data_IF_346473947665
#
_entry.id   IF_346473947665
#
_cell.length_a   1.000
_cell.length_b   1.000
_cell.length_c   1.000
_cell.angle_alpha   90.00
_cell.angle_beta   90.00
_cell.angle_gamma   90.00
#
_symmetry.space_group_name_H-M   'P 1'
#
loop_
_entity.id
_entity.type
_entity.pdbx_description
1 polymer ?
#
# COMPACT_ATOMS: atom_id res chain seq x y z
N UNK A 1 -17.37 18.98 -41.77
CA UNK A 1 -16.95 19.90 -41.26
C UNK A 1 -17.65 20.02 -39.58
N UNK A 2 -16.63 19.65 -37.96
CA UNK A 2 -17.06 19.83 -36.85
C UNK A 2 -17.66 19.26 -36.11
N UNK A 3 -17.21 17.74 -35.62
CA UNK A 3 -16.58 17.93 -34.32
C UNK A 3 -17.24 18.54 -32.70
N UNK A 4 -17.30 17.93 -32.35
CA UNK A 4 -17.84 18.15 -30.73
C UNK A 4 -17.61 16.81 -29.97
N UNK A 5 -16.02 16.19 -29.36
CA UNK A 5 -16.22 15.55 -28.30
C UNK A 5 -15.98 16.52 -27.01
N UNK A 6 -16.62 15.32 -26.15
CA UNK A 6 -16.34 15.79 -25.16
C UNK A 6 -15.76 15.16 -24.34
N UNK A 7 -14.78 15.35 -24.05
CA UNK A 7 -13.82 14.49 -23.26
C UNK A 7 -13.88 14.77 -21.46
N UNK A 8 -13.80 13.34 -20.88
CA UNK A 8 -14.27 13.26 -20.03
C UNK A 8 -13.40 12.13 -19.08
N UNK A 9 -12.29 11.38 -19.51
CA UNK A 9 -11.65 10.25 -19.16
C UNK A 9 -9.89 10.35 -18.66
N UNK A 10 -9.76 11.42 -17.86
CA UNK A 10 -8.30 11.37 -17.34
C UNK A 10 -7.79 10.62 -15.51
N UNK A 11 -8.12 9.22 -16.10
CA UNK A 11 -7.49 8.51 -14.72
C UNK A 11 -6.78 7.58 -15.38
N UNK A 12 -5.71 6.84 -15.21
CA UNK A 12 -5.10 6.00 -15.08
C UNK A 12 -3.95 5.77 -16.38
N UNK A 13 -4.66 6.33 -17.55
CA UNK A 13 -3.98 6.77 -18.78
C UNK A 13 -2.18 7.02 -18.01
N UNK A 14 -2.34 7.92 -17.12
CA UNK A 14 -1.01 8.76 -16.98
C UNK A 14 -0.33 7.91 -16.32
N UNK A 15 -0.41 6.37 -15.67
CA UNK A 15 0.52 5.31 -15.16
C UNK A 15 1.39 4.66 -16.25
N UNK A 16 1.19 4.66 -17.78
CA UNK A 16 1.93 4.80 -18.26
C UNK A 16 3.05 5.61 -18.76
N UNK A 17 2.91 7.07 -18.85
CA UNK A 17 3.17 8.01 -18.93
C UNK A 17 4.42 8.60 -18.05
N UNK A 18 4.00 8.04 -16.69
CA UNK A 18 4.88 8.55 -16.02
C UNK A 18 5.99 8.08 -15.74
N UNK A 19 6.34 6.24 -16.38
CA UNK A 19 7.58 5.70 -16.47
C UNK A 19 8.02 6.49 -18.04
N UNK A 20 7.75 7.25 -18.97
CA UNK A 20 8.42 7.77 -19.96
C UNK A 20 9.10 8.69 -20.27
N UNK A 21 9.65 9.51 -19.19
CA UNK A 21 9.41 11.34 -19.53
C UNK A 21 10.06 11.79 -18.59
N UNK A 22 10.40 11.79 -16.34
CA UNK A 22 10.60 13.09 -16.14
C UNK A 22 11.38 11.65 -14.99
N UNK A 23 13.23 12.14 -15.25
CA UNK A 23 14.27 11.60 -14.21
C UNK A 23 13.63 12.79 -12.68
N UNK A 24 13.10 11.30 -11.68
CA UNK A 24 12.64 11.38 -10.38
C UNK A 24 14.00 11.97 -9.83
N UNK A 25 14.69 13.15 -10.24
CA UNK A 25 15.42 13.33 -9.05
C UNK A 25 14.59 14.00 -7.84
N UNK A 26 14.48 12.82 -6.85
CA UNK A 26 13.86 12.89 -5.73
C UNK A 26 15.08 14.17 -4.53
N UNK A 27 15.25 15.17 -4.90
CA UNK A 27 15.44 16.16 -4.13
C UNK A 27 15.61 16.10 -2.70
N UNK A 28 14.50 14.96 -2.00
CA UNK A 28 14.44 14.59 -0.82
C UNK A 28 15.63 13.46 0.04
N UNK A 29 16.49 13.00 -1.04
CA UNK A 29 17.29 12.04 -0.34
C UNK A 29 18.41 12.35 0.82
N UNK A 30 18.18 14.09 0.86
CA UNK A 30 19.53 15.15 1.45
C UNK A 30 19.07 16.53 2.87
N UNK A 31 18.10 16.30 3.16
CA UNK A 31 17.03 16.54 3.86
C UNK A 31 17.87 16.71 5.37
N UNK A 32 18.77 17.88 5.88
CA UNK A 32 19.22 18.02 6.57
C UNK A 32 18.20 17.95 8.25
N UNK A 33 17.29 18.18 7.87
CA UNK A 33 16.10 17.57 9.05
C UNK A 33 15.58 16.28 8.80
N UNK A 34 15.61 15.69 8.31
CA UNK A 34 15.35 14.39 8.22
C UNK A 34 15.84 13.52 7.20
N UNK A 35 17.21 12.83 8.13
CA UNK A 35 18.86 12.00 7.31
C UNK A 35 18.47 11.18 7.53
N UNK A 36 17.47 9.98 7.79
CA UNK A 36 16.98 8.96 8.06
C UNK A 36 15.49 8.90 7.09
N UNK A 37 14.67 9.76 6.54
CA UNK A 37 13.62 9.84 5.89
C UNK A 37 13.95 9.41 4.62
N UNK A 38 13.66 7.93 4.08
CA UNK A 38 13.34 8.21 2.66
C UNK A 38 12.58 8.44 2.35
N UNK A 39 12.20 9.24 1.20
CA UNK A 39 11.31 9.41 -0.29
C UNK A 39 11.28 8.04 -0.48
N UNK A 40 10.70 6.98 -0.40
CA UNK A 40 10.64 5.51 -0.95
C UNK A 40 10.15 6.02 -2.36
N UNK A 41 10.97 5.28 -3.56
CA UNK A 41 10.53 5.46 -4.59
C UNK A 41 9.22 4.27 -4.95
N UNK A 42 8.53 4.77 -4.11
CA UNK A 42 6.93 3.93 -3.62
C UNK A 42 6.13 4.66 -4.28
N UNK A 43 5.18 4.41 -4.78
CA UNK A 43 4.07 4.93 -5.10
C UNK A 43 3.10 4.33 -4.25
N UNK A 44 2.35 5.42 -3.13
CA UNK A 44 1.49 5.13 -2.72
C UNK A 44 0.14 5.31 -3.27
N UNK A 45 -0.69 4.25 -3.48
CA UNK A 45 -2.11 4.58 -4.17
C UNK A 45 -3.14 4.50 -3.42
N UNK A 46 -3.96 5.46 -2.98
CA UNK A 46 -5.16 5.51 -2.19
C UNK A 46 -6.47 4.95 -3.02
N UNK A 47 -7.33 4.41 -2.28
CA UNK A 47 -8.88 3.74 -3.03
C UNK A 47 -9.53 4.25 -2.58
N UNK A 48 -10.51 5.27 -3.77
CA UNK A 48 -11.75 5.68 -3.13
C UNK A 48 -12.67 5.11 -3.96
N UNK A 49 -13.66 5.06 -3.15
CA UNK A 49 -14.95 4.19 -3.83
C UNK A 49 -15.69 5.49 -4.39
N UNK A 50 -15.98 5.57 -5.30
CA UNK A 50 -17.50 6.80 -6.13
C UNK A 50 -18.53 5.68 -6.30
N UNK A 51 -19.78 6.13 -5.94
CA UNK A 51 -20.93 5.76 -5.94
C UNK A 51 -21.70 6.09 -7.11
N UNK A 52 -21.91 5.60 -7.77
CA UNK A 52 -22.73 6.16 -9.22
C UNK A 52 -24.32 6.07 -8.72
N UNK A 53 -25.11 7.03 -8.12
CA UNK A 53 -26.12 6.84 -8.21
C UNK A 53 -27.15 7.66 -8.96
N UNK A 54 -27.44 6.15 -9.53
CA UNK A 54 -28.81 6.44 -10.57
C UNK A 54 -30.13 6.92 -9.92
N UNK A 55 -30.36 8.62 -10.07
CA UNK A 55 -31.92 8.88 -9.62
C UNK A 55 -32.78 8.68 -11.15
N UNK A 56 -33.00 7.67 -11.18
CA UNK A 56 -34.30 7.69 -12.21
C UNK A 56 -35.58 8.18 -11.27
N UNK A 57 -35.99 9.47 -11.93
CA UNK A 57 -36.94 10.14 -10.75
C UNK A 57 -38.61 9.81 -11.91
N UNK A 58 -39.34 9.01 -11.27
CA UNK A 58 -40.50 8.89 -11.71
C UNK A 58 -41.66 9.73 -11.01
N UNK A 59 -42.38 10.49 -12.30
CA UNK A 59 -42.92 11.85 -12.38
C UNK A 59 -44.34 10.81 -11.89
N UNK A 60 -44.89 10.59 -10.89
CA UNK A 60 -46.34 10.18 -10.26
C UNK A 60 -47.37 11.14 -11.26
N UNK A 61 -48.10 11.00 -12.05
CA UNK A 61 -49.31 11.17 -12.58
C UNK A 61 -50.04 10.58 -12.45
N UNK A 62 -51.26 10.17 -11.35
CA UNK A 62 -52.16 9.22 -11.23
C UNK A 62 -53.30 9.06 -11.98
N UNK A 63 -53.40 8.15 -12.46
CA UNK A 63 -54.76 7.92 -12.80
C UNK A 63 -54.89 6.53 -12.90
N UNK A 64 -56.46 5.86 -12.33
CA UNK A 64 -56.93 4.65 -11.72
C UNK A 64 -57.00 3.68 -12.60
N UNK A 65 -57.09 2.31 -11.88
CA UNK A 65 -58.19 0.64 -12.06
C UNK A 65 -57.22 -0.47 -12.32
N UNK A 66 -57.19 -1.19 -11.90
CA UNK A 66 -57.09 -2.56 -11.73
C UNK A 66 -56.22 -3.51 -13.21
N UNK A 67 -55.24 -4.22 -12.86
CA UNK A 67 -54.90 -5.24 -13.34
C UNK A 67 -53.63 -6.12 -12.95
N UNK A 68 -53.09 -6.72 -12.29
CA UNK A 68 -51.97 -7.95 -11.92
C UNK A 68 -50.81 -7.17 -12.17
N UNK A 69 -49.70 -6.10 -10.98
CA UNK A 69 -48.50 -6.52 -11.28
C UNK A 69 -47.56 -7.20 -10.99
N UNK A 70 -47.28 -8.11 -11.90
CA UNK A 70 -46.15 -8.54 -11.86
C UNK A 70 -44.92 -7.72 -11.16
N UNK A 71 -44.55 -8.23 -9.92
CA UNK A 71 -43.16 -7.66 -9.42
C UNK A 71 -42.10 -8.13 -9.97
N UNK A 72 -41.42 -7.45 -11.06
CA UNK A 72 -40.19 -7.40 -11.69
C UNK A 72 -39.17 -6.69 -10.58
N UNK A 73 -38.48 -7.54 -9.92
CA UNK A 73 -37.54 -7.28 -8.84
C UNK A 73 -36.14 -6.88 -9.93
N UNK A 74 -35.89 -5.94 -10.25
CA UNK A 74 -35.13 -4.98 -10.69
C UNK A 74 -34.21 -5.45 -10.07
N UNK A 75 -32.99 -5.94 -9.73
CA UNK A 75 -31.47 -6.13 -9.39
C UNK A 75 -30.92 -5.04 -9.82
N UNK A 76 -31.03 -3.99 -8.95
CA UNK A 76 -29.85 -2.50 -9.43
C UNK A 76 -28.31 -3.34 -9.12
N UNK A 77 -28.17 -3.23 -9.80
CA UNK A 77 -26.63 -3.68 -10.16
C UNK A 77 -25.94 -2.72 -10.04
N UNK A 78 -25.26 -2.08 -8.79
CA UNK A 78 -24.46 -0.99 -8.26
C UNK A 78 -23.20 -1.67 -8.71
N UNK A 79 -23.10 -0.89 -9.84
CA UNK A 79 -22.10 -0.51 -10.20
C UNK A 79 -20.87 0.04 -9.55
N UNK A 80 -20.11 -0.26 -9.09
CA UNK A 80 -19.13 0.09 -8.00
C UNK A 80 -17.95 0.09 -8.64
N UNK A 81 -17.79 1.69 -9.11
CA UNK A 81 -16.19 1.67 -9.46
C UNK A 81 -15.20 2.51 -8.40
N UNK A 82 -14.46 1.17 -8.50
CA UNK A 82 -13.13 1.51 -7.68
C UNK A 82 -11.98 2.68 -8.43
N UNK A 83 -12.08 3.80 -7.63
CA UNK A 83 -11.16 5.04 -8.02
C UNK A 83 -9.43 4.87 -7.40
N UNK A 84 -8.71 4.25 -8.39
CA UNK A 84 -7.23 3.93 -7.64
C UNK A 84 -6.65 5.59 -8.05
N UNK A 85 -6.74 6.70 -6.85
CA UNK A 85 -6.01 7.67 -7.40
C UNK A 85 -4.18 7.75 -6.37
N UNK A 86 -3.52 8.38 -7.68
CA UNK A 86 -2.39 8.48 -7.11
C UNK A 86 -2.63 9.60 -6.62
N UNK A 87 -1.81 9.95 -5.13
CA UNK A 87 -0.99 11.29 -4.44
C UNK A 87 -0.06 11.03 -3.91
N UNK A 88 1.12 12.27 -4.87
CA UNK A 88 1.96 11.88 -4.71
C UNK A 88 2.65 12.87 -3.37
N UNK A 89 2.89 12.49 -1.99
CA UNK A 89 2.93 12.95 -1.26
C UNK A 89 4.66 12.29 -0.42
N UNK A 90 5.14 13.45 0.71
CA UNK A 90 6.36 12.73 1.30
C UNK A 90 5.62 11.83 2.45
N UNK A 91 6.14 10.67 2.22
CA UNK A 91 5.89 9.25 3.23
C UNK A 91 7.29 8.91 3.73
N UNK A 92 7.35 9.32 5.40
CA UNK A 92 8.51 8.50 6.07
C UNK A 92 8.49 7.49 6.42
N UNK A 93 9.74 6.58 6.21
CA UNK A 93 9.97 5.10 6.61
C UNK A 93 10.55 5.19 8.10
N UNK A 94 10.52 4.42 8.75
CA UNK A 94 10.92 3.93 9.99
C UNK A 94 11.63 2.53 9.67
N UNK A 95 12.72 1.92 9.39
CA UNK A 95 13.14 0.69 9.20
C UNK A 95 13.90 0.42 10.40
N UNK A 96 13.51 -0.89 10.69
CA UNK A 96 14.34 -1.11 12.42
C UNK A 96 14.56 -2.96 12.47
N UNK A 97 15.36 -2.90 12.76
CA UNK A 97 16.45 -4.32 12.74
C UNK A 97 17.26 -4.55 14.12
N UNK A 98 16.38 -5.49 14.31
CA UNK A 98 17.35 -5.63 16.14
C UNK A 98 17.17 -4.16 17.43
N UNK A 99 15.87 -4.02 17.13
CA UNK A 99 15.12 -2.78 17.79
C UNK A 99 16.26 -1.99 17.71
N UNK A 100 16.94 -1.20 16.43
CA UNK A 100 17.35 -0.19 16.28
C UNK A 100 16.95 0.71 14.46
N UNK A 101 16.78 1.52 14.81
CA UNK A 101 16.39 2.44 13.34
C UNK A 101 17.71 2.21 12.55
N UNK A 102 17.57 1.84 11.40
CA UNK A 102 18.54 1.73 10.51
C UNK A 102 18.45 2.34 8.72
N UNK A 103 19.03 2.67 8.25
CA UNK A 103 18.83 3.14 6.80
C UNK A 103 19.68 1.89 5.87
N UNK A 104 18.61 1.22 5.32
CA UNK A 104 19.46 -0.03 3.88
C UNK A 104 19.16 0.66 3.29
N UNK A 105 20.72 -0.25 2.38
CA UNK A 105 20.58 -0.16 0.96
C UNK A 105 18.85 -1.66 0.76
N UNK A 106 18.11 -0.88 -0.25
CA UNK A 106 16.97 -2.04 -0.59
C UNK A 106 17.59 -3.41 -1.16
N UNK A 107 18.56 -3.72 -2.02
CA UNK A 107 18.69 -4.70 -3.16
C UNK A 107 19.71 -5.47 -1.81
N UNK A 108 19.66 -5.73 -0.30
CA UNK A 108 21.11 -6.24 0.05
C UNK A 108 20.39 -7.25 1.17
N UNK A 109 19.22 -7.03 1.73
CA UNK A 109 18.58 -8.80 2.31
C UNK A 109 18.40 -9.65 1.31
N UNK A 110 19.54 -10.63 2.29
CA UNK A 110 19.17 -12.14 1.86
C UNK A 110 19.17 -12.54 2.92
N UNK A 111 18.55 -13.61 3.30
CA UNK A 111 18.32 -14.89 3.81
C UNK A 111 19.49 -15.98 3.77
N UNK A 112 20.44 -16.17 4.19
CA UNK A 112 21.35 -17.46 4.92
C UNK A 112 21.16 -17.59 6.35
N UNK A 113 20.49 -18.44 6.10
CA UNK A 113 19.90 -19.17 7.67
C UNK A 113 21.30 -20.16 8.00
N UNK A 114 22.70 -20.11 7.00
CA UNK A 114 23.59 -20.52 7.97
C UNK A 114 24.68 -19.28 7.73
N UNK A 115 25.10 -18.49 7.23
CA UNK A 115 25.97 -17.95 7.28
C UNK A 115 25.65 -15.94 7.92
N UNK A 116 26.01 -15.87 8.83
CA UNK A 116 25.68 -14.30 9.31
C UNK A 116 25.91 -13.30 8.43
N UNK A 117 25.42 -13.24 6.91
CA UNK A 117 25.22 -12.05 6.44
C UNK A 117 24.88 -10.92 6.57
N UNK A 118 25.98 -9.41 7.24
CA UNK A 118 25.41 -8.76 7.67
C UNK A 118 24.64 -8.00 6.95
N UNK A 119 23.62 -7.55 7.16
CA UNK A 119 22.62 -6.41 6.73
C UNK A 119 23.65 -5.14 6.37
N UNK A 120 23.47 -4.88 5.37
CA UNK A 120 24.66 -3.65 4.26
C UNK A 120 24.01 -2.44 5.01
N UNK A 121 24.01 -1.83 6.24
CA UNK A 121 23.82 -1.09 6.56
C UNK A 121 24.24 0.40 6.54
N UNK A 122 23.24 1.69 5.29
CA UNK A 122 23.83 2.73 5.42
C UNK A 122 24.58 3.35 6.84
N UNK A 123 23.43 3.35 7.80
CA UNK A 123 24.07 4.59 8.72
C UNK A 123 22.48 3.21 9.84
N UNK A 124 23.16 3.69 11.11
CA UNK A 124 22.44 3.05 12.23
C UNK A 124 21.98 4.59 12.94
N UNK A 125 20.74 4.33 13.61
CA UNK A 125 20.86 5.46 14.60
C UNK A 125 21.05 5.74 15.64
N UNK A 126 21.37 6.26 16.66
CA UNK A 126 21.33 6.23 18.23
C UNK A 126 20.02 7.02 18.63
N UNK A 127 19.13 7.40 17.75
CA UNK A 127 17.66 7.81 18.15
C UNK A 127 16.52 6.75 17.74
N UNK A 128 15.85 7.10 19.01
CA UNK A 128 14.67 5.55 19.09
C UNK A 128 13.83 5.86 18.26
N UNK A 129 13.06 4.67 17.65
CA UNK A 129 12.12 4.60 16.71
C UNK A 129 10.73 5.95 17.21
N UNK A 130 10.11 5.54 18.33
CA UNK A 130 9.56 6.88 18.89
C UNK A 130 9.82 8.68 18.57
N UNK A 131 11.42 9.05 19.15
CA UNK A 131 12.00 9.98 18.57
C UNK A 131 11.60 10.14 17.12
N UNK A 132 11.64 9.41 15.92
CA UNK A 132 11.71 9.63 14.74
C UNK A 132 10.14 10.06 14.18
N UNK A 133 8.76 9.35 15.49
CA UNK A 133 7.50 9.07 14.96
C UNK A 133 6.57 10.51 15.31
N UNK A 134 7.69 11.11 16.92
CA UNK A 134 7.40 12.20 17.11
C UNK A 134 7.72 13.52 16.13
N UNK A 135 8.81 13.35 15.39
CA UNK A 135 9.35 14.28 14.71
C UNK A 135 8.32 14.19 13.56
N UNK A 136 7.91 12.82 12.55
CA UNK A 136 7.16 13.01 11.82
C UNK A 136 5.60 13.47 12.31
N UNK A 137 5.11 13.21 13.95
CA UNK A 137 4.08 13.90 14.03
C UNK A 137 3.98 15.75 14.06
N UNK A 138 5.37 16.19 14.73
CA UNK A 138 5.39 17.76 14.70
C UNK A 138 5.25 18.58 13.64
N UNK A 139 5.54 17.11 12.17
CA UNK A 139 5.60 18.36 11.03
C UNK A 139 4.48 17.51 10.59
N UNK A 140 3.50 16.91 10.82
CA UNK A 140 2.07 16.43 10.42
C UNK A 140 2.18 15.61 9.09
N UNK A 141 2.89 14.41 9.09
CA UNK A 141 3.63 13.78 8.18
C UNK A 141 2.56 12.38 8.66
N UNK A 142 1.64 11.95 7.72
CA UNK A 142 0.85 10.32 7.64
C UNK A 142 1.08 10.17 6.98
N UNK A 143 0.55 8.40 7.28
CA UNK A 143 0.77 7.36 6.55
C UNK A 143 2.86 6.69 6.28
N UNK A 144 3.67 7.50 6.96
CA UNK A 144 4.35 7.22 7.39
C UNK A 144 4.68 5.21 7.41
N UNK A 145 5.44 4.60 7.31
CA UNK A 145 5.70 3.10 7.15
C UNK A 145 6.62 3.14 8.38
N UNK A 146 6.43 1.99 9.19
CA UNK A 146 7.35 1.30 10.32
C UNK A 146 7.93 0.29 9.86
N UNK A 147 8.59 -0.52 9.24
CA UNK A 147 9.16 -1.19 8.54
C UNK A 147 10.11 -2.16 9.51
N UNK A 148 9.94 -3.27 10.25
CA UNK A 148 10.63 -4.69 10.83
C UNK A 148 11.21 -5.08 9.86
N UNK A 149 12.65 -5.61 9.66
CA UNK A 149 13.53 -6.03 8.91
C UNK A 149 13.69 -7.15 9.88
N UNK A 150 13.17 -8.09 10.44
CA UNK A 150 13.42 -9.10 10.97
C UNK A 150 12.04 -9.58 12.07
N UNK A 151 11.89 -10.89 12.41
CA UNK A 151 10.94 -10.76 13.95
C UNK A 151 11.19 -11.01 15.05
N UNK A 152 12.16 -10.32 15.49
CA UNK A 152 12.75 -10.00 16.66
C UNK A 152 12.35 -9.40 17.18
N UNK A 153 12.06 -9.72 18.74
CA UNK A 153 11.25 -9.13 20.23
C UNK A 153 11.73 -7.61 19.88
N UNK A 154 13.25 -7.19 19.66
CA UNK A 154 13.64 -5.78 20.30
C UNK A 154 13.09 -5.14 18.85
N UNK A 155 12.48 -6.00 17.64
CA UNK A 155 12.21 -4.60 16.68
C UNK A 155 10.86 -4.37 16.43
N UNK A 156 9.97 -5.37 17.34
CA UNK A 156 8.62 -5.54 17.55
C UNK A 156 8.47 -4.40 18.75
N UNK A 157 8.97 -4.08 19.84
CA UNK A 157 9.26 -3.20 20.75
C UNK A 157 9.18 -2.07 20.39
N UNK A 158 10.20 -1.55 19.38
CA UNK A 158 10.44 -0.56 18.83
C UNK A 158 9.68 0.01 17.73
N UNK A 159 8.94 -0.71 17.18
CA UNK A 159 7.47 -0.57 15.96
C UNK A 159 6.63 -0.04 17.01
N UNK A 160 6.33 -0.99 18.43
CA UNK A 160 5.12 -0.34 18.66
C UNK A 160 5.67 0.75 19.64
N UNK A 161 6.39 1.30 20.35
CA UNK A 161 7.27 2.47 20.15
C UNK A 161 6.71 3.90 19.61
N UNK A 162 6.98 3.57 18.37
CA UNK A 162 7.07 4.48 17.27
C UNK A 162 5.35 4.51 17.18
N UNK A 163 4.33 3.40 16.85
CA UNK A 163 3.09 3.23 16.93
C UNK A 163 2.33 4.28 18.35
N UNK A 164 2.67 4.22 19.07
CA UNK A 164 2.33 4.87 20.26
C UNK A 164 2.79 6.33 20.11
N UNK A 165 4.04 6.59 19.90
CA UNK A 165 4.26 7.80 19.85
C UNK A 165 3.71 8.70 18.78
N UNK A 166 2.98 8.01 18.04
CA UNK A 166 2.24 8.84 16.95
C UNK A 166 1.06 7.81 16.49
N UNK A 167 -0.26 7.77 17.13
CA UNK A 167 -1.45 7.12 16.90
C UNK A 167 -2.16 7.78 16.14
N UNK A 168 -2.38 6.43 14.99
CA UNK A 168 -3.07 7.07 13.49
C UNK A 168 -1.98 7.96 12.62
N UNK A 169 -1.10 8.56 12.64
CA UNK A 169 0.05 8.64 12.22
C UNK A 169 0.72 7.67 10.98
N UNK A 170 1.12 6.70 11.65
CA UNK A 170 2.12 5.44 10.64
C UNK A 170 1.22 4.76 10.59
N UNK A 171 2.08 3.53 9.60
CA UNK A 171 1.76 2.28 9.37
C UNK A 171 2.61 1.48 9.36
N UNK A 172 2.37 -0.01 9.74
CA UNK A 172 3.60 -1.16 10.29
C UNK A 172 3.47 -1.97 8.84
N UNK A 173 4.55 -3.23 8.35
CA UNK A 173 4.81 -3.77 8.12
C UNK A 173 5.69 -4.49 8.72
N UNK A 174 6.21 -6.21 8.11
CA UNK A 174 7.44 -6.72 8.60
C UNK A 174 6.42 -7.98 9.47
N UNK A 175 6.64 -9.14 9.39
CA UNK A 175 6.15 -10.26 9.81
C UNK A 175 4.40 -10.16 10.09
N UNK A 176 3.99 -9.10 9.24
CA UNK A 176 2.17 -8.81 9.72
C UNK A 176 1.47 -10.31 9.21
N UNK A 177 0.40 -10.74 10.14
CA UNK A 177 -0.17 -12.23 9.64
C UNK A 177 -1.44 -11.75 11.19
N UNK A 178 -2.96 -12.70 10.36
CA UNK A 178 -3.82 -13.03 11.10
C UNK A 178 -3.81 -13.01 12.49
N UNK A 179 -2.19 -13.11 13.15
CA UNK A 179 -2.71 -13.06 14.76
C UNK A 179 -2.20 -12.18 15.11
N UNK A 180 -1.65 -11.35 14.65
CA UNK A 180 -0.58 -10.15 15.24
C UNK A 180 -1.27 -8.79 14.81
N UNK A 181 -2.24 -8.81 13.84
CA UNK A 181 -2.66 -7.70 12.68
C UNK A 181 -3.36 -6.90 13.93
N UNK A 182 -4.01 -7.09 14.66
CA UNK A 182 -5.70 -6.49 15.47
C UNK A 182 -4.02 -5.75 16.78
N UNK A 183 -3.15 -6.53 17.05
CA UNK A 183 -2.77 -5.93 18.03
C UNK A 183 -2.00 -4.81 18.18
N UNK A 184 -1.46 -4.67 16.34
CA UNK A 184 -0.70 -3.65 16.02
C UNK A 184 -2.01 -2.64 15.89
N UNK A 185 -2.87 -2.27 15.77
CA UNK A 185 -4.34 -1.26 15.02
C UNK A 185 -4.23 -0.77 16.53
N UNK A 186 -4.21 -1.87 17.43
CA UNK A 186 -4.60 -1.13 18.99
C UNK A 186 -3.59 -0.57 19.40
N UNK A 187 -2.21 -1.04 19.58
CA UNK A 187 -1.34 0.05 19.63
C UNK A 187 -0.60 1.26 19.10
N UNK A 188 -2.21 1.79 17.82
CA UNK A 188 -1.77 2.88 17.50
C UNK A 188 -1.28 3.05 15.67
N UNK A 189 -1.20 1.99 15.20
CA UNK A 189 -0.97 1.43 13.56
C UNK A 189 -2.43 2.33 13.06
N UNK A 190 -2.62 3.28 11.86
CA UNK A 190 -3.54 3.62 11.00
C UNK A 190 -3.54 2.45 10.32
N UNK A 191 -2.46 1.73 9.67
CA UNK A 191 -3.09 0.71 9.08
C UNK A 191 -1.83 -0.67 9.35
N UNK A 192 -1.93 -1.85 8.84
CA UNK A 192 -1.28 -2.74 8.69
C UNK A 192 -0.73 -3.17 7.18
N UNK A 193 0.48 -3.32 7.18
CA UNK A 193 1.10 -3.47 5.37
C UNK A 193 2.05 -4.96 5.36
N UNK A 194 0.93 -5.71 4.43
CA UNK A 194 1.01 -7.31 4.13
C UNK A 194 2.17 -7.38 2.81
N UNK A 195 2.58 -8.18 3.34
CA UNK A 195 3.71 -8.66 1.79
C UNK A 195 3.74 -10.34 1.50
N UNK A 196 4.74 -10.68 2.20
CA UNK A 196 4.80 -12.41 2.10
C UNK A 196 3.49 -13.62 2.74
N UNK A 197 3.00 -12.64 3.79
CA UNK A 197 1.64 -13.27 4.26
C UNK A 197 0.76 -14.00 3.10
N UNK A 198 0.38 -12.74 2.24
CA UNK A 198 -0.07 -13.03 1.45
C UNK A 198 -0.14 -13.37 0.09
N UNK A 199 1.42 -13.20 -0.24
CA UNK A 199 2.00 -13.16 -1.60
C UNK A 199 3.02 -14.47 -0.98
N UNK A 200 3.15 -15.53 -1.37
CA UNK A 200 3.86 -16.85 -1.30
C UNK A 200 4.00 -17.97 -2.44
N UNK A 201 5.73 -18.60 -2.16
CA UNK A 201 5.63 -19.38 -3.31
C UNK A 201 5.41 -18.92 -5.20
N UNK A 202 5.21 -17.97 -5.00
CA UNK A 202 4.85 -16.86 -6.80
C UNK A 202 3.12 -17.28 -6.59
N UNK A 203 2.37 -17.48 -5.52
CA UNK A 203 0.96 -17.13 -5.63
C UNK A 203 0.43 -16.23 -4.56
N UNK A 204 -0.85 -15.63 -4.48
CA UNK A 204 -1.39 -15.01 -3.64
C UNK A 204 -2.50 -15.58 -2.73
N UNK A 205 -2.44 -15.92 -1.89
CA UNK A 205 -3.39 -16.57 -0.64
C UNK A 205 -4.51 -15.42 -0.40
N UNK A 206 -5.92 -15.70 -1.16
CA UNK A 206 -6.57 -14.98 -1.38
C UNK A 206 -7.54 -15.53 -0.06
N UNK A 207 -7.37 -16.38 0.62
CA UNK A 207 -7.98 -16.68 2.08
C UNK A 207 -7.50 -16.16 3.23
N UNK A 208 -5.88 -15.92 3.18
CA UNK A 208 -5.42 -15.24 4.24
C UNK A 208 -5.94 -13.80 4.15
N UNK A 209 -5.91 -13.23 2.65
CA UNK A 209 -6.24 -11.70 2.56
C UNK A 209 -8.10 -11.47 3.09
N UNK A 210 -8.27 -12.49 2.61
CA UNK A 210 -9.92 -12.63 3.27
C UNK A 210 -10.08 -12.33 4.93
N UNK A 211 -9.50 -13.12 5.30
CA UNK A 211 -9.48 -13.43 6.87
C UNK A 211 -8.54 -12.15 7.39
N UNK A 212 -7.56 -11.18 6.81
CA UNK A 212 -7.27 -9.85 7.40
C UNK A 212 -8.13 -8.67 7.26
N UNK A 213 -8.99 -8.95 6.18
CA UNK A 213 -10.19 -7.89 6.03
C UNK A 213 -11.12 -8.08 6.93
N UNK A 214 -11.59 -9.21 7.33
CA UNK A 214 -12.81 -9.97 8.27
C UNK A 214 -12.14 -9.51 9.86
N UNK A 215 -10.80 -9.11 9.90
CA UNK A 215 -10.10 -9.24 11.48
C UNK A 215 -9.89 -7.55 11.45
N UNK A 216 -9.37 -6.79 10.17
CA UNK A 216 -8.92 -5.29 10.59
C UNK A 216 -9.83 -4.41 10.12
N UNK A 217 -10.64 -4.78 8.65
CA UNK A 217 -11.40 -4.27 7.84
C UNK A 217 -10.35 -3.50 6.58
N UNK A 218 -10.71 -3.73 5.58
CA UNK A 218 -10.10 -2.94 4.48
C UNK A 218 -9.41 -1.53 4.46
N UNK A 219 -10.00 -0.55 5.26
CA UNK A 219 -9.37 0.62 5.15
C UNK A 219 -8.65 0.23 6.34
N UNK A 220 -8.21 -0.10 6.64
CA UNK A 220 -6.67 -0.45 7.62
C UNK A 220 -5.96 -1.82 7.14
N UNK A 221 -6.03 -1.42 5.27
CA UNK A 221 -4.99 -2.89 5.23
C UNK A 221 -4.31 -2.48 4.18
N UNK A 222 -2.73 -2.17 4.30
CA UNK A 222 -2.06 -1.92 2.82
C UNK A 222 -1.57 -3.21 2.26
N UNK A 223 -1.68 -3.21 1.12
CA UNK A 223 -0.93 -4.44 0.70
C UNK A 223 -0.03 -3.98 -0.38
N UNK A 224 1.41 -4.29 -0.32
CA UNK A 224 2.50 -4.08 -0.55
C UNK A 224 2.69 -4.84 -1.86
N UNK A 225 2.71 -4.34 -2.68
CA UNK A 225 3.53 -4.55 -3.93
C UNK A 225 4.83 -4.72 -4.94
N UNK A 226 5.16 -5.77 -4.40
CA UNK A 226 6.56 -5.76 -4.74
C UNK A 226 6.63 -6.63 -6.07
N UNK A 227 7.53 -5.41 -7.13
CA UNK A 227 6.85 -5.79 -8.38
C UNK A 227 8.57 -5.47 -9.10
N UNK A 228 8.73 -6.71 -10.47
CA UNK A 228 9.78 -6.46 -11.07
C UNK A 228 9.09 -6.57 -12.47
N UNK A 229 10.43 -6.00 -13.37
CA UNK A 229 10.25 -6.03 -14.95
C UNK A 229 10.15 -6.95 -15.74
N UNK A 230 9.59 -7.73 -16.35
CA UNK A 230 9.90 -9.11 -17.14
C UNK A 230 8.92 -9.03 -18.45
N UNK A 231 9.62 -8.99 -19.39
CA UNK A 231 8.97 -8.92 -20.82
C UNK A 231 8.45 -7.99 -21.11
N UNK A 232 8.66 -6.51 -20.87
CA UNK A 232 7.80 -5.22 -20.49
C UNK A 232 6.18 -4.78 -19.93
N UNK A 233 6.16 -6.48 -19.14
CA UNK A 233 5.19 -6.67 -17.68
C UNK A 233 5.69 -5.82 -16.49
N UNK A 234 5.25 -5.74 -15.92
CA UNK A 234 5.23 -5.61 -14.18
C UNK A 234 4.54 -6.91 -13.48
N UNK A 235 5.80 -7.67 -12.86
CA UNK A 235 4.99 -8.51 -12.03
C UNK A 235 4.76 -8.70 -10.74
N UNK A 236 4.64 -9.06 -9.92
CA UNK A 236 4.27 -9.13 -8.24
C UNK A 236 5.16 -10.54 -8.14
N UNK A 237 6.44 -9.89 -7.34
CA UNK A 237 7.64 -10.87 -6.75
C UNK A 237 7.39 -11.60 -4.98
N UNK A 238 7.46 -12.60 -4.91
CA UNK A 238 7.53 -13.17 -3.68
C UNK A 238 9.27 -13.87 -3.28
N UNK A 239 9.31 -14.23 -1.58
CA UNK A 239 10.48 -14.67 -1.72
C UNK A 239 11.56 -13.87 -1.46
N UNK A 240 11.56 -12.48 -1.23
CA UNK A 240 12.48 -11.51 -0.84
C UNK A 240 12.35 -11.12 -2.39
N UNK A 241 11.99 -11.17 -3.30
CA UNK A 241 11.94 -10.91 -4.59
C UNK A 241 12.99 -11.65 -5.95
N UNK A 242 12.86 -13.20 -4.96
CA UNK A 242 13.74 -13.84 -5.49
C UNK A 242 12.57 -15.00 -6.61
N UNK A 243 11.18 -15.09 -6.69
CA UNK A 243 10.33 -15.88 -7.46
C UNK A 243 9.68 -14.82 -8.03
N UNK A 244 9.37 -14.62 -9.33
CA UNK A 244 8.07 -13.76 -10.07
C UNK A 244 6.94 -15.02 -9.33
N UNK A 245 5.62 -14.27 -8.95
CA UNK A 245 4.53 -14.80 -9.45
C UNK A 245 3.93 -14.93 -10.70
N UNK A 246 2.53 -15.73 -10.95
CA UNK A 246 1.95 -15.47 -12.31
C UNK A 246 1.19 -13.86 -12.28
N UNK A 247 1.36 -13.04 -11.27
CA UNK A 247 0.39 -12.17 -11.00
C UNK A 247 1.04 -10.54 -11.67
N UNK A 248 0.89 -10.74 -12.39
CA UNK A 248 1.19 -9.25 -13.53
C UNK A 248 0.65 -8.46 -13.05
N UNK A 249 0.43 -7.26 -12.46
CA UNK A 249 -0.03 -5.61 -12.32
C UNK A 249 -0.41 -4.61 -13.73
N UNK A 250 -1.45 -5.51 -13.77
CA UNK A 250 -2.55 -4.42 -14.70
C UNK A 250 -3.87 -4.07 -13.93
N UNK A 251 -4.17 -3.50 -14.76
CA UNK A 251 -6.00 -2.90 -14.01
C UNK A 251 -6.72 -3.90 -13.45
N UNK A 252 -7.16 -4.29 -14.21
CA UNK A 252 -7.74 -5.74 -13.87
C UNK A 252 -7.64 -5.94 -12.64
N UNK A 253 -5.86 -6.49 -12.26
CA UNK A 253 -5.65 -6.67 -10.72
C UNK A 253 -5.89 -5.65 -9.79
N UNK A 254 -5.43 -4.58 -10.23
CA UNK A 254 -5.57 -3.59 -9.15
C UNK A 254 -6.90 -3.09 -8.82
N UNK A 255 -7.50 -3.42 -9.77
CA UNK A 255 -9.27 -2.75 -9.60
C UNK A 255 -9.87 -4.38 -8.41
N UNK A 256 -9.26 -5.95 -8.85
CA UNK A 256 -9.76 -6.44 -8.05
C UNK A 256 -8.92 -6.30 -6.23
N UNK A 257 -7.95 -6.20 -6.34
CA UNK A 257 -7.11 -6.22 -5.08
C UNK A 257 -7.51 -5.23 -4.14
N UNK A 258 -8.31 -3.90 -5.18
CA UNK A 258 -8.70 -2.45 -4.03
C UNK A 258 -9.96 -2.77 -3.63
N UNK A 259 -10.55 -4.12 -3.53
CA UNK A 259 -11.95 -4.56 -3.38
C UNK A 259 -11.50 -4.85 -1.84
N UNK A 260 -10.52 -4.89 -1.28
CA UNK A 260 -9.36 -5.73 0.24
C UNK A 260 -8.37 -4.79 0.98
N UNK A 261 -8.11 -3.90 -0.06
CA UNK A 261 -7.04 -2.98 0.66
C UNK A 261 -7.01 -1.14 0.65
N UNK A 262 -7.09 -0.43 1.43
CA UNK A 262 -7.36 0.85 1.26
C UNK A 262 -6.19 1.60 0.76
N UNK A 263 -5.21 1.01 0.54
CA UNK A 263 -3.64 1.75 0.06
C UNK A 263 -3.12 0.21 -0.49
N UNK A 264 -2.28 0.58 -1.84
CA UNK A 264 -1.15 0.32 -2.39
C UNK A 264 -0.12 0.90 -2.06
N UNK A 265 1.33 -0.05 -1.63
CA UNK A 265 2.25 0.28 -1.37
C UNK A 265 3.23 -0.42 -2.77
N UNK A 266 3.46 0.10 -3.74
CA UNK A 266 3.84 -0.25 -4.95
C UNK A 266 5.40 0.14 -5.11
N UNK A 267 6.62 -1.14 -5.33
CA UNK A 267 7.74 -0.42 -5.34
C UNK A 267 8.51 -1.59 -6.19
N UNK A 268 9.43 -0.98 -6.97
CA UNK A 268 10.08 -1.28 -8.31
C UNK A 268 11.66 -1.77 -7.91
N UNK A 269 11.51 -3.14 -7.66
CA UNK A 269 13.12 -3.85 -6.74
C UNK A 269 13.85 -3.36 -7.90
N UNK A 270 14.23 -3.43 -9.13
CA UNK A 270 15.32 -3.27 -10.08
C UNK A 270 15.68 -1.92 -9.71
N UNK A 271 14.76 -0.74 -9.33
CA UNK A 271 15.45 0.46 -9.06
C UNK A 271 15.65 0.73 -7.23
N UNK A 272 15.19 0.10 -6.19
CA UNK A 272 15.52 0.64 -4.72
C UNK A 272 16.86 0.04 -4.50
N UNK A 273 17.38 1.69 -3.77
CA UNK A 273 18.96 1.45 -3.08
C UNK A 273 19.86 1.69 -4.28
N UNK A 274 19.56 1.37 -5.69
CA UNK A 274 20.97 2.34 -6.51
C UNK A 274 21.03 3.84 -6.75
N UNK A 275 22.31 3.81 -6.10
CA UNK A 275 23.13 5.37 -6.46
C UNK A 275 23.14 5.61 -7.90
#
# INVERSE_FOLDING_TARGET
MRSSSHHGTSSIRELSSISHGRNFKSSFYDSSKHPFARAIPSLSFSISQTSIIFTFGFSLLGFLNLSFFSFNLFLLAESCHFCVRCAVSFRPCIDIHKGKVKQIVGSTLRDSKEDGSTLVTNFESDKSAAEFANLYKKDGLKGGHVIMLGADPLSQAAAIEALRAYPGGLQVGGGINLDNCLSYIDEGASHVIVTSYVFNNGQMDLERLKGLVNVIGKQRLVLDLSCRKKEDKYAIVTDRWQKFSDVYLDEEVLNFLARFADEFLVHGVDVEGKK
#
